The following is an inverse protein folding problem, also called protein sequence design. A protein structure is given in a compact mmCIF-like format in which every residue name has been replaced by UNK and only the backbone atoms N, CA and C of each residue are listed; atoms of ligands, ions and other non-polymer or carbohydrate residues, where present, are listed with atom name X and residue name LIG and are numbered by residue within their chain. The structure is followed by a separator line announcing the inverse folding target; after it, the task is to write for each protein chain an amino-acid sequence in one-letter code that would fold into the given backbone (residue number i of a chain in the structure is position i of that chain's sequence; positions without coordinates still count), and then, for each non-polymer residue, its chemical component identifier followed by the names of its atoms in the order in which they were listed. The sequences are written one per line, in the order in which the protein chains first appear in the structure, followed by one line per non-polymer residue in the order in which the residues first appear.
data_IF_782597039645
#
_entry.id   IF_782597039645
#
_cell.length_a   1.000
_cell.length_b   1.000
_cell.length_c   1.000
_cell.angle_alpha   90.00
_cell.angle_beta   90.00
_cell.angle_gamma   90.00
#
_symmetry.space_group_name_H-M   'P 1'
#
loop_
_entity.id
_entity.type
_entity.pdbx_description
1 polymer ?
#
# COMPACT_ATOMS: atom_id res chain seq x y z
N UNK A 1 57.27 -21.96 39.61
CA UNK A 1 57.37 -21.15 38.24
C UNK A 1 56.21 -22.18 37.78
N UNK A 2 55.38 -21.95 36.94
CA UNK A 2 54.80 -22.72 36.29
C UNK A 2 53.13 -21.87 35.73
N UNK A 3 52.87 -21.31 34.64
CA UNK A 3 51.62 -20.50 34.79
C UNK A 3 50.24 -21.28 34.41
N UNK A 4 49.71 -20.43 34.50
CA UNK A 4 48.02 -20.54 34.60
C UNK A 4 47.00 -20.74 33.07
N UNK A 5 46.35 -21.73 32.80
CA UNK A 5 45.20 -21.68 31.98
C UNK A 5 43.54 -21.27 31.92
N UNK A 6 43.17 -20.45 32.12
CA UNK A 6 41.34 -20.38 32.42
C UNK A 6 40.91 -20.95 30.54
N UNK A 7 39.82 -21.33 30.38
CA UNK A 7 39.00 -21.91 29.73
C UNK A 7 38.52 -20.28 28.87
N UNK A 8 39.10 -21.10 27.40
CA UNK A 8 38.70 -19.62 26.95
C UNK A 8 36.75 -19.71 25.81
N UNK A 9 36.63 -18.56 26.84
CA UNK A 9 35.72 -17.71 26.35
C UNK A 9 35.07 -17.87 24.28
N UNK A 10 34.41 -18.51 23.98
CA UNK A 10 33.84 -19.29 22.70
C UNK A 10 32.97 -17.75 22.31
N UNK A 11 33.76 -16.77 21.64
CA UNK A 11 33.11 -15.60 21.30
C UNK A 11 31.66 -16.16 19.80
N UNK A 12 31.17 -16.11 19.97
CA UNK A 12 30.29 -16.07 19.09
C UNK A 12 30.55 -14.98 17.62
N UNK A 13 30.64 -15.21 16.38
CA UNK A 13 31.25 -14.24 15.59
C UNK A 13 29.67 -13.52 14.90
N UNK A 14 29.63 -11.69 15.05
CA UNK A 14 28.65 -11.24 14.80
C UNK A 14 28.00 -11.60 13.30
N UNK A 15 27.07 -11.44 13.30
CA UNK A 15 26.44 -11.44 11.65
C UNK A 15 26.87 -10.19 10.92
N UNK A 16 27.18 -10.26 9.67
CA UNK A 16 27.48 -9.45 8.73
C UNK A 16 26.17 -9.02 8.44
N UNK A 17 26.44 -7.21 8.38
CA UNK A 17 25.89 -6.03 7.82
C UNK A 17 25.33 -6.83 6.36
N UNK A 18 24.30 -6.95 5.88
CA UNK A 18 23.77 -7.70 5.06
C UNK A 18 23.81 -5.97 4.29
N UNK A 19 23.92 -5.90 2.73
CA UNK A 19 23.99 -4.55 2.23
C UNK A 19 22.83 -3.97 2.25
N UNK A 20 23.32 -2.48 2.49
CA UNK A 20 22.58 -1.77 3.00
C UNK A 20 21.80 -1.09 1.44
N UNK A 21 20.65 -1.63 1.24
CA UNK A 21 20.02 -1.19 -0.36
C UNK A 21 19.64 0.23 0.11
N UNK A 22 20.41 0.88 -0.38
CA UNK A 22 19.59 2.77 -0.63
C UNK A 22 18.91 2.40 -1.62
N UNK A 23 17.34 2.62 -1.49
CA UNK A 23 15.73 2.60 -2.03
C UNK A 23 16.77 4.69 -2.14
N UNK A 24 16.98 4.51 -3.58
CA UNK A 24 16.77 6.03 -4.35
C UNK A 24 15.59 6.43 -4.77
N UNK A 25 14.70 6.77 -3.47
CA UNK A 25 13.85 7.40 -3.36
C UNK A 25 13.54 8.51 -4.34
N UNK A 26 13.70 8.70 -5.91
CA UNK A 26 13.03 9.86 -6.48
C UNK A 26 11.39 9.57 -6.75
N UNK A 27 10.78 10.59 -5.42
CA UNK A 27 9.60 10.90 -5.74
C UNK A 27 9.28 10.91 -7.45
N UNK A 28 8.32 9.74 -7.98
CA UNK A 28 8.13 9.88 -9.32
C UNK A 28 6.97 11.07 -9.46
N UNK A 29 7.36 12.36 -9.71
CA UNK A 29 6.35 13.47 -10.03
C UNK A 29 5.11 13.05 -10.86
N UNK A 30 3.98 13.81 -10.24
CA UNK A 30 2.97 13.81 -10.59
C UNK A 30 2.60 13.08 -12.35
N UNK A 31 1.91 11.99 -13.32
CA UNK A 31 2.22 12.28 -14.30
C UNK A 31 1.74 13.29 -15.17
N UNK A 32 1.93 13.53 -16.49
CA UNK A 32 1.41 14.17 -17.23
C UNK A 32 0.05 14.31 -17.64
N UNK A 33 -0.59 15.28 -16.65
CA UNK A 33 -2.07 15.36 -17.09
C UNK A 33 -2.60 15.51 -15.84
N UNK A 34 -4.09 16.07 -15.99
CA UNK A 34 -4.93 16.89 -15.02
C UNK A 34 -5.30 15.53 -13.65
N UNK A 35 -5.19 15.89 -12.91
CA UNK A 35 -5.75 14.90 -11.56
C UNK A 35 -6.88 14.64 -12.02
N UNK A 36 -7.57 13.26 -11.87
CA UNK A 36 -9.15 12.85 -11.91
C UNK A 36 -9.96 13.55 -10.71
N UNK A 37 -9.13 12.82 -9.47
CA UNK A 37 -9.90 13.85 -8.09
C UNK A 37 -8.71 14.49 -7.39
N UNK A 38 -8.64 15.54 -6.83
CA UNK A 38 -8.36 16.22 -6.08
C UNK A 38 -8.90 16.58 -4.65
N UNK A 39 -8.66 15.98 -3.64
CA UNK A 39 -8.65 16.37 -2.48
C UNK A 39 -7.77 17.22 -1.50
N UNK A 40 -7.29 18.25 -1.07
CA UNK A 40 -6.33 19.08 -0.88
C UNK A 40 -6.44 19.93 0.90
N UNK A 41 -7.87 19.31 1.37
CA UNK A 41 -8.32 19.66 2.74
C UNK A 41 -9.04 18.42 3.49
N UNK A 42 -8.90 18.81 4.29
CA UNK A 42 -9.45 17.19 5.43
C UNK A 42 -10.82 17.27 5.12
N UNK A 43 -10.98 15.52 5.08
CA UNK A 43 -12.80 15.56 5.04
C UNK A 43 -12.87 13.69 5.47
N UNK A 44 -14.25 13.53 5.62
CA UNK A 44 -14.31 12.25 5.85
C UNK A 44 -14.13 11.18 5.02
N UNK A 45 -13.96 9.80 5.30
CA UNK A 45 -14.01 8.63 3.98
C UNK A 45 -15.14 8.33 3.27
N UNK A 46 -16.33 9.21 3.43
CA UNK A 46 -17.78 9.03 3.06
C UNK A 46 -17.48 9.69 1.69
N UNK A 47 -17.35 10.94 2.24
CA UNK A 47 -17.03 12.33 1.37
C UNK A 47 -16.05 12.03 0.48
N UNK A 48 -14.55 12.07 0.20
CA UNK A 48 -13.51 11.32 -0.41
C UNK A 48 -14.37 9.91 -1.20
N UNK A 49 -14.68 9.00 -1.07
CA UNK A 49 -15.83 7.94 -1.46
C UNK A 49 -16.52 8.68 -1.96
N UNK A 50 -17.21 9.72 -2.11
CA UNK A 50 -18.34 10.07 -2.95
C UNK A 50 -17.37 10.78 -4.44
N UNK A 51 -16.57 11.25 -4.04
CA UNK A 51 -15.64 12.24 -5.00
C UNK A 51 -14.99 10.58 -5.84
N UNK A 52 -14.15 9.30 -5.44
CA UNK A 52 -13.40 8.37 -5.99
C UNK A 52 -15.14 7.53 -7.02
N UNK A 53 -16.38 8.16 -6.69
CA UNK A 53 -17.59 6.83 -7.50
C UNK A 53 -17.39 6.86 -8.65
N UNK A 54 -17.03 8.18 -10.00
CA UNK A 54 -16.82 8.44 -11.06
C UNK A 54 -15.01 7.71 -11.56
N UNK A 55 -14.40 7.87 -10.44
CA UNK A 55 -13.02 6.85 -11.30
C UNK A 55 -13.28 5.57 -11.27
N UNK A 56 -12.87 5.76 -12.58
CA UNK A 56 -12.96 3.97 -12.75
C UNK A 56 -11.61 3.68 -13.72
N UNK A 57 -10.53 2.84 -13.71
CA UNK A 57 -9.47 2.76 -14.17
C UNK A 57 -8.31 1.79 -13.56
N UNK A 58 -7.12 1.21 -14.57
CA UNK A 58 -6.45 0.00 -14.01
C UNK A 58 -4.98 0.69 -14.49
N UNK A 59 -4.76 1.63 -14.70
CA UNK A 59 -3.66 2.54 -14.86
C UNK A 59 -3.79 3.56 -14.01
N UNK A 60 -3.91 3.50 -13.12
CA UNK A 60 -3.88 4.51 -12.01
C UNK A 60 -2.51 5.07 -11.30
N UNK A 61 -2.35 6.37 -10.76
CA UNK A 61 -1.51 6.76 -10.31
C UNK A 61 -2.09 7.62 -9.13
N UNK A 62 -2.18 7.10 -7.53
CA UNK A 62 -2.79 7.16 -6.50
C UNK A 62 -2.06 7.32 -4.98
N UNK A 63 -1.62 9.05 -5.05
CA UNK A 63 -1.74 9.45 -3.70
C UNK A 63 -2.67 9.76 -2.51
N UNK A 64 -2.29 9.10 -1.77
CA UNK A 64 -3.20 9.52 -0.31
C UNK A 64 -2.91 9.34 0.98
N UNK A 65 -3.28 10.21 1.83
CA UNK A 65 -2.56 10.58 3.41
C UNK A 65 -4.30 10.26 4.20
N UNK A 66 -4.14 9.48 5.03
CA UNK A 66 -4.89 9.08 6.34
C UNK A 66 -4.36 8.86 7.24
N UNK A 67 -5.11 10.23 8.24
CA UNK A 67 -4.95 10.23 9.48
C UNK A 67 -5.57 8.90 10.42
N UNK A 68 -5.02 8.18 11.33
CA UNK A 68 -5.65 6.67 11.87
C UNK A 68 -6.70 6.92 12.58
N UNK A 69 -6.66 8.67 13.18
CA UNK A 69 -7.54 8.62 14.41
C UNK A 69 -8.34 7.33 15.17
N UNK A 70 -9.58 7.08 15.34
CA UNK A 70 -9.77 6.24 16.30
C UNK A 70 -10.05 4.45 15.40
N UNK A 71 -9.84 4.84 13.99
CA UNK A 71 -9.64 3.97 12.94
C UNK A 71 -9.14 2.68 13.97
N UNK A 72 -9.52 1.16 13.81
CA UNK A 72 -9.04 0.41 14.17
C UNK A 72 -8.13 -0.71 12.65
N UNK A 73 -8.70 0.02 11.66
CA UNK A 73 -8.12 -0.48 10.04
C UNK A 73 -7.89 0.40 9.38
N UNK A 74 -7.48 0.83 8.45
CA UNK A 74 -7.96 1.86 7.33
C UNK A 74 -6.76 1.45 5.40
N UNK A 75 -7.76 2.38 4.90
CA UNK A 75 -6.65 2.54 3.75
C UNK A 75 -7.60 2.28 2.27
N UNK A 76 -7.10 1.57 1.52
CA UNK A 76 -7.40 1.86 0.02
C UNK A 76 -7.47 0.40 -0.78
N UNK A 77 -8.94 0.04 -1.30
CA UNK A 77 -8.88 -0.68 -2.33
C UNK A 77 -8.69 -0.27 -3.53
N UNK A 78 -7.94 -1.07 -4.48
CA UNK A 78 -8.15 -0.72 -5.78
C UNK A 78 -8.38 -1.96 -6.32
N UNK A 79 -8.85 -1.81 -8.16
CA UNK A 79 -9.20 -2.83 -8.68
C UNK A 79 -10.89 -3.42 -8.27
N UNK A 80 -11.28 -2.35 -7.89
CA UNK A 80 -12.63 -3.42 -7.00
C UNK A 80 -13.87 -2.85 -7.80
N UNK A 81 -14.93 -4.46 -7.82
CA UNK A 81 -15.97 -4.40 -8.19
C UNK A 81 -16.95 -3.69 -7.71
N UNK A 82 -18.14 -2.85 -8.44
CA UNK A 82 -19.10 -2.62 -8.15
C UNK A 82 -19.95 -3.03 -6.91
N UNK A 83 -20.00 -3.83 -6.79
CA UNK A 83 -20.84 -4.58 -5.54
C UNK A 83 -19.77 -5.33 -4.14
N UNK A 84 -18.14 -4.94 -4.53
CA UNK A 84 -17.32 -5.70 -3.57
C UNK A 84 -16.98 -6.95 -4.09
N UNK A 85 -17.31 -7.65 -4.66
CA UNK A 85 -16.85 -8.97 -4.79
C UNK A 85 -15.50 -9.19 -5.22
N UNK A 86 -15.06 -8.58 -5.77
CA UNK A 86 -13.55 -8.11 -6.21
C UNK A 86 -12.98 -7.09 -5.66
N UNK A 87 -11.91 -7.38 -5.28
CA UNK A 87 -10.79 -5.84 -4.49
C UNK A 87 -8.97 -6.34 -4.30
N UNK A 88 -8.38 -5.82 -4.30
CA UNK A 88 -7.04 -5.79 -3.96
C UNK A 88 -7.06 -4.82 -2.93
N UNK A 89 -6.96 -5.18 -1.62
CA UNK A 89 -6.83 -4.14 -0.24
C UNK A 89 -5.61 -4.16 0.32
N UNK A 90 -5.09 -2.62 0.16
CA UNK A 90 -3.94 -2.05 0.58
C UNK A 90 -4.18 -1.58 2.06
N UNK A 91 -3.60 -2.28 3.08
CA UNK A 91 -4.63 -2.14 4.76
C UNK A 91 -3.76 -1.27 5.21
N UNK A 92 -3.76 -0.38 6.76
CA UNK A 92 -2.94 -0.36 7.84
C UNK A 92 -3.67 -1.11 8.93
N UNK A 93 -3.06 -1.79 9.92
CA UNK A 93 -4.08 -2.15 11.00
C UNK A 93 -3.38 -1.41 12.37
N UNK A 94 -4.02 -0.81 12.94
CA UNK A 94 -3.43 0.09 13.40
C UNK A 94 -3.03 -0.52 14.90
N UNK A 95 -3.68 -1.46 15.71
CA UNK A 95 -3.33 -2.18 16.59
C UNK A 95 -1.80 -2.58 16.65
N UNK A 96 -1.58 -3.29 15.55
CA UNK A 96 -0.76 -4.23 15.09
C UNK A 96 0.64 -3.58 14.53
N UNK A 97 -0.01 -2.55 14.21
CA UNK A 97 1.42 -1.16 13.77
C UNK A 97 1.77 -1.96 11.90
N UNK A 98 1.38 -2.40 11.42
CA UNK A 98 1.15 -2.96 10.49
C UNK A 98 0.33 -2.74 9.23
N UNK A 99 1.50 -2.34 7.68
CA UNK A 99 1.02 -2.27 6.69
C UNK A 99 0.66 -3.60 5.72
N UNK A 100 -0.19 -3.97 5.26
CA UNK A 100 -0.88 -4.75 4.37
C UNK A 100 -1.24 -4.95 3.26
N UNK A 101 -0.93 -5.80 2.47
CA UNK A 101 -1.68 -6.18 1.25
C UNK A 101 -2.88 -7.42 1.32
N UNK A 102 -4.19 -7.32 1.80
CA UNK A 102 -4.95 -8.50 1.37
C UNK A 102 -5.43 -8.56 -0.53
N UNK A 103 -5.28 -10.06 -0.92
CA UNK A 103 -5.62 -10.19 -2.31
C UNK A 103 -6.38 -11.54 -2.25
N UNK A 104 -7.04 -11.67 -1.73
CA UNK A 104 -7.82 -12.83 -1.07
C UNK A 104 -9.01 -13.03 -1.86
N UNK A 105 -9.80 -11.31 -2.24
CA UNK A 105 -10.21 -11.20 -3.51
C UNK A 105 -10.01 -10.82 -4.65
N UNK A 106 -8.97 -10.66 -5.18
CA UNK A 106 -8.25 -10.62 -6.34
C UNK A 106 -8.19 -11.01 -7.66
N UNK A 107 -9.44 -12.15 -7.71
CA UNK A 107 -10.12 -12.93 -9.05
C UNK A 107 -9.47 -14.25 -9.17
N UNK A 108 -9.05 -14.40 -10.59
CA UNK A 108 -9.12 -15.86 -10.87
C UNK A 108 -7.85 -16.86 -10.50
N UNK A 109 -6.43 -15.76 -9.69
CA UNK A 109 -5.25 -16.14 -10.08
C UNK A 109 -5.62 -16.34 -7.99
N UNK A 110 -5.96 -15.94 -7.41
CA UNK A 110 -6.27 -16.13 -5.79
C UNK A 110 -6.02 -17.58 -5.34
N UNK A 111 -6.67 -18.74 -6.20
CA UNK A 111 -6.86 -19.51 -5.72
C UNK A 111 -5.58 -20.88 -6.37
N UNK A 112 -5.02 -20.21 -7.09
CA UNK A 112 -4.05 -21.29 -7.74
C UNK A 112 -2.12 -21.18 -7.28
N UNK A 113 -2.05 -20.13 -6.28
CA UNK A 113 -0.50 -20.09 -6.01
C UNK A 113 -0.83 -19.67 -4.16
N UNK A 114 0.22 -20.64 -3.90
CA UNK A 114 0.41 -21.26 -2.40
C UNK A 114 1.29 -19.59 -2.60
N UNK A 115 0.49 -19.15 -0.52
CA UNK A 115 0.81 -17.58 -0.17
C UNK A 115 0.89 -16.43 -0.68
N UNK A 116 -0.34 -16.59 -1.67
CA UNK A 116 -1.58 -15.31 -2.40
C UNK A 116 -2.56 -13.78 -1.37
N UNK A 117 -2.33 -14.73 -0.33
CA UNK A 117 -3.40 -14.36 0.27
C UNK A 117 -2.49 -12.99 1.50
N UNK A 118 -2.98 -12.84 2.70
CA UNK A 118 -2.72 -11.54 3.41
C UNK A 118 -0.95 -11.44 3.53
N UNK A 119 -0.28 -10.34 3.25
CA UNK A 119 0.98 -10.00 3.38
C UNK A 119 1.05 -8.87 4.11
N UNK A 120 2.01 -8.73 5.12
CA UNK A 120 1.96 -7.73 5.97
C UNK A 120 3.48 -7.56 6.27
N UNK A 121 3.83 -6.51 7.20
CA UNK A 121 4.73 -5.94 8.07
C UNK A 121 5.09 -4.47 8.90
N UNK A 122 5.89 -4.68 9.42
CA UNK A 122 5.86 -3.20 10.38
C UNK A 122 6.17 -1.96 9.71
N UNK A 123 4.98 -1.05 10.08
CA UNK A 123 5.29 0.01 9.75
C UNK A 123 4.78 1.38 10.47
N UNK A 124 5.98 2.05 11.32
CA UNK A 124 5.06 3.15 12.48
C UNK A 124 4.48 4.37 11.29
N UNK A 125 3.32 4.72 11.36
CA UNK A 125 3.30 6.29 11.25
C UNK A 125 4.28 7.07 11.68
N UNK A 126 3.74 7.89 10.90
CA UNK A 126 4.66 9.36 10.80
C UNK A 126 3.55 10.82 11.18
N UNK A 127 3.91 10.68 12.80
CA UNK A 127 2.38 11.71 13.06
C UNK A 127 1.33 11.62 12.88
N UNK A 128 1.30 9.85 13.08
CA UNK A 128 -0.54 9.68 13.39
C UNK A 128 -1.01 8.98 11.72
N UNK A 129 0.25 9.57 10.88
CA UNK A 129 -0.62 9.24 9.26
C UNK A 129 -0.14 8.19 8.75
N UNK A 130 -0.96 7.71 7.92
CA UNK A 130 -0.65 6.19 6.36
C UNK A 130 -0.58 7.84 5.51
N UNK A 131 1.09 7.51 4.46
CA UNK A 131 0.85 8.43 3.06
C UNK A 131 0.91 6.94 2.74
N UNK A 132 0.54 6.83 1.72
CA UNK A 132 0.37 6.11 0.33
C UNK A 132 0.62 6.75 -1.41
N UNK A 133 1.60 6.20 -1.91
CA UNK A 133 1.97 6.54 -3.30
C UNK A 133 1.58 5.21 -3.87
N UNK A 134 0.77 5.09 -4.26
CA UNK A 134 0.16 4.03 -5.27
C UNK A 134 0.04 3.53 -6.59
N UNK A 135 0.69 3.10 -7.11
CA UNK A 135 0.93 2.90 -8.85
C UNK A 135 0.07 1.27 -9.12
N UNK A 136 -1.28 1.38 -10.04
CA UNK A 136 -2.18 0.25 -10.32
C UNK A 136 -1.60 0.38 -12.33
N UNK A 137 -0.81 -0.55 -12.30
CA UNK A 137 -0.95 -1.31 -13.90
C UNK A 137 -1.18 -2.13 -14.60
N UNK A 138 -2.33 -2.16 -14.92
CA UNK A 138 -3.61 -3.35 -15.00
C UNK A 138 -3.17 -4.79 -14.07
N UNK A 139 -2.10 -5.56 -13.98
CA UNK A 139 -2.40 -6.67 -12.88
C UNK A 139 -1.43 -6.51 -11.87
N UNK A 140 -0.18 -5.31 -12.05
CA UNK A 140 0.51 -5.16 -11.38
C UNK A 140 0.17 -3.91 -10.53
N UNK A 141 0.24 -3.82 -9.47
CA UNK A 141 -0.12 -3.09 -7.94
C UNK A 141 1.71 -2.79 -7.17
N UNK A 142 1.62 -1.65 -7.09
CA UNK A 142 3.21 -0.85 -6.05
C UNK A 142 2.75 0.12 -5.58
N UNK A 143 2.82 -0.03 -4.05
CA UNK A 143 2.29 0.99 -2.85
C UNK A 143 3.62 1.41 -1.91
N UNK A 144 3.81 2.81 -2.04
CA UNK A 144 5.17 3.25 -1.16
C UNK A 144 4.61 3.71 -0.24
N UNK A 145 4.52 3.50 1.21
CA UNK A 145 4.09 4.05 2.22
C UNK A 145 4.96 4.68 3.30
N UNK A 146 4.78 5.96 3.77
CA UNK A 146 5.76 6.89 4.50
C UNK A 146 7.43 6.53 3.86
N UNK A 147 7.21 6.22 2.75
CA UNK A 147 8.77 6.59 1.93
C UNK A 147 9.69 5.34 2.57
N UNK A 148 8.89 4.77 3.26
CA UNK A 148 10.10 3.73 4.13
C UNK A 148 9.92 2.47 3.82
N UNK A 149 8.74 1.98 3.15
CA UNK A 149 8.24 0.63 2.93
C UNK A 149 7.43 0.47 1.48
N UNK A 150 7.29 -0.33 1.29
CA UNK A 150 7.21 -1.00 -0.30
C UNK A 150 6.44 -1.85 -0.45
N UNK A 151 5.42 -2.29 -1.06
CA UNK A 151 4.85 -3.87 -1.36
C UNK A 151 4.49 -3.71 -2.99
N UNK A 152 4.77 -4.63 -3.24
CA UNK A 152 5.03 -4.69 -5.06
C UNK A 152 4.38 -6.30 -4.93
N UNK A 153 3.00 -6.29 -5.64
CA UNK A 153 2.16 -7.27 -5.74
C UNK A 153 1.14 -7.62 -7.06
N UNK A 154 0.36 -8.74 -7.89
CA UNK A 154 -0.05 -8.63 -8.51
C UNK A 154 -1.74 -8.90 -8.09
N UNK A 155 -2.70 -8.84 -9.14
CA UNK A 155 -3.77 -9.15 -9.00
C UNK A 155 -4.59 -9.37 -10.79
N UNK A 156 -5.29 -10.41 -10.30
CA UNK A 156 -5.70 -10.37 -12.01
C UNK A 156 -7.46 -10.83 -11.16
N UNK A 157 -8.30 -9.72 -11.93
CA UNK A 157 -9.87 -9.51 -11.71
C UNK A 157 -10.43 -10.40 -12.85
N UNK A 158 -11.20 -11.21 -12.28
CA UNK A 158 -11.91 -11.98 -13.13
C UNK A 158 -12.88 -11.00 -13.95
N UNK A 159 -13.19 -10.16 -13.39
CA UNK A 159 -14.71 -9.24 -14.23
C UNK A 159 -14.16 -8.24 -14.30
N UNK A 160 -14.56 -7.77 -15.68
CA UNK A 160 -13.73 -6.65 -16.57
C UNK A 160 -14.40 -5.39 -15.98
N UNK A 161 -15.33 -5.11 -15.00
CA UNK A 161 -16.03 -3.85 -14.19
C UNK A 161 -15.05 -4.02 -12.96
N UNK A 162 -14.06 -4.33 -12.48
CA UNK A 162 -13.21 -4.41 -11.37
C UNK A 162 -12.19 -3.49 -11.29
N UNK A 163 -12.81 -2.10 -11.54
CA UNK A 163 -11.97 -0.71 -11.99
C UNK A 163 -12.29 0.39 -11.07
N UNK A 164 -12.86 -0.20 -9.86
CA UNK A 164 -12.98 1.17 -8.94
C UNK A 164 -11.86 1.37 -7.45
N UNK A 165 -12.12 2.52 -6.87
CA UNK A 165 -11.17 2.68 -5.70
C UNK A 165 -12.12 2.61 -4.49
N UNK A 166 -11.88 2.70 -3.32
CA UNK A 166 -12.59 2.78 -2.12
C UNK A 166 -11.32 2.65 -1.57
N UNK A 167 -11.98 3.94 -0.34
CA UNK A 167 -10.77 4.23 0.86
C UNK A 167 -12.04 3.75 2.12
N UNK A 168 -11.71 3.44 3.18
CA UNK A 168 -12.08 2.83 4.38
C UNK A 168 -11.19 2.96 5.51
N UNK A 169 -12.20 2.99 6.81
CA UNK A 169 -11.69 3.01 8.01
C UNK A 169 -11.87 4.22 8.77
N UNK A 170 -13.53 3.91 8.69
CA UNK A 170 -14.02 4.48 9.83
C UNK A 170 -13.49 5.10 10.96
N UNK A 171 -13.66 6.26 11.48
CA UNK A 171 -12.77 7.12 12.23
C UNK A 171 -11.78 7.98 11.86
N UNK A 172 -11.18 7.84 10.47
CA UNK A 172 -9.96 8.34 10.24
C UNK A 172 -10.52 9.82 9.38
N UNK A 173 -9.66 9.84 8.81
CA UNK A 173 -10.05 11.98 8.52
C UNK A 173 -9.00 10.99 7.29
N UNK A 174 -9.52 11.61 5.59
CA UNK A 174 -8.53 11.60 4.82
C UNK A 174 -8.29 13.33 4.42
N UNK A 175 -6.71 13.25 4.83
CA UNK A 175 -5.92 14.92 4.80
C UNK A 175 -5.87 15.23 3.34
N UNK A 176 -5.12 14.04 2.35
CA UNK A 176 -5.42 14.36 1.06
C UNK A 176 -5.51 13.26 0.01
N UNK A 177 -5.68 13.41 -0.91
CA UNK A 177 -6.27 12.57 -2.02
C UNK A 177 -5.65 12.99 -3.26
N UNK A 178 -5.35 12.51 -4.21
CA UNK A 178 -4.90 13.14 -5.58
C UNK A 178 -5.17 11.66 -6.52
N UNK A 179 -5.69 11.61 -7.49
CA UNK A 179 -5.25 10.07 -8.62
C UNK A 179 -5.51 10.98 -9.63
N UNK A 180 -4.54 10.08 -10.78
CA UNK A 180 -4.44 10.27 -11.99
C UNK A 180 -4.55 9.35 -13.20
N UNK A 181 -4.80 9.48 -14.03
CA UNK A 181 -4.89 8.28 -15.13
C UNK A 181 -2.90 8.08 -15.48
N UNK A 182 -2.68 6.87 -15.05
CA UNK A 182 -1.13 7.09 -16.19
C UNK A 182 -1.09 7.13 -17.35
N UNK A 183 -0.37 7.32 -18.11
CA UNK A 183 -0.26 7.47 -19.59
C UNK A 183 0.24 6.07 -19.93
N UNK A 184 -0.70 4.83 -20.61
CA UNK A 184 -0.18 3.64 -21.80
C UNK A 184 0.57 4.36 -22.65
N UNK A 185 0.99 3.33 -23.24
CA UNK A 185 1.28 3.88 -24.72
C UNK A 185 0.52 3.50 -25.71
N UNK A 186 -0.47 4.34 -26.27
CA UNK A 186 -1.66 4.10 -27.70
C UNK A 186 -1.14 2.94 -28.09
N UNK A 187 -1.63 1.53 -27.74
CA UNK A 187 -1.34 0.77 -28.76
C UNK A 187 -2.08 1.02 -30.31
#
# INVERSE_FOLDING_TARGET
MGAQRRPADRAVPARGRGPRFRAGGRSRGPPRGAALVTIDSATSVSDANAALASVKGDLLHIKLTMEAGSAGTLGLDVLRSPGDEERTRLFYDTAAKELGVDRTRSGNVSSTVPDLGIRKGQLALVDGKLSLDVFVDRSIIEAYANTHRSITTRAYPSRTDSLGLQLFGEGSTVTSLSVWKMGGMAV
#
